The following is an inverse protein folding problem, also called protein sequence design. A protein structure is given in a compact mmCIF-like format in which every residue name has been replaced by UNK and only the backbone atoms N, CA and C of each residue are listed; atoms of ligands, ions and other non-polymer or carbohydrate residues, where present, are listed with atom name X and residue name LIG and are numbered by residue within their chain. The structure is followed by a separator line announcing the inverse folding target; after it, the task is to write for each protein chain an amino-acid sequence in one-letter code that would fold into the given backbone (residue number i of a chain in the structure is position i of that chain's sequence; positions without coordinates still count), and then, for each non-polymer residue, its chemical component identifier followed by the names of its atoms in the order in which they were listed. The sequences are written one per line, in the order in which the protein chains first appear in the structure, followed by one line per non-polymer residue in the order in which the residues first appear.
data_IF_445145098184
#
_entry.id   IF_445145098184
#
_cell.length_a   1.000
_cell.length_b   1.000
_cell.length_c   1.000
_cell.angle_alpha   90.00
_cell.angle_beta   90.00
_cell.angle_gamma   90.00
#
_symmetry.space_group_name_H-M   'P 1'
#
loop_
_entity.id
_entity.type
_entity.pdbx_description
1 polymer ?
#
# COMPACT_ATOMS: atom_id res chain seq x y z
N UNK A 1 6.81 -23.15 25.04
CA UNK A 1 5.40 -22.65 24.26
C UNK A 1 5.44 -21.73 23.48
N UNK A 2 5.67 -21.71 21.86
CA UNK A 2 5.26 -20.54 21.51
C UNK A 2 4.02 -20.39 20.71
N UNK A 3 3.41 -19.05 21.08
CA UNK A 3 2.17 -18.64 20.06
C UNK A 3 2.53 -18.13 18.70
N UNK A 4 1.73 -18.98 17.74
CA UNK A 4 1.98 -18.84 16.53
C UNK A 4 0.84 -18.08 15.40
N UNK A 5 0.09 -16.65 15.20
CA UNK A 5 -0.55 -16.95 14.65
C UNK A 5 -0.21 -17.24 12.97
N UNK A 6 -1.57 -17.81 12.40
CA UNK A 6 -1.57 -18.05 11.16
C UNK A 6 -2.34 -17.26 10.62
N UNK A 7 -1.89 -16.58 9.38
CA UNK A 7 -2.33 -15.89 8.29
C UNK A 7 -2.02 -15.99 7.09
N UNK A 8 -3.26 -15.78 6.27
CA UNK A 8 -3.30 -16.09 4.85
C UNK A 8 -2.13 -14.81 3.98
N UNK A 9 -2.02 -15.18 3.06
CA UNK A 9 -1.17 -13.92 1.95
C UNK A 9 -1.57 -12.94 1.73
N UNK A 10 -1.14 -12.11 2.05
CA UNK A 10 -1.15 -10.42 1.40
C UNK A 10 -0.79 -9.75 0.52
N UNK A 11 -1.69 -8.76 -0.02
CA UNK A 11 -0.94 -7.53 -1.10
C UNK A 11 -0.99 -6.67 0.37
N UNK A 12 -0.18 -5.37 -0.44
CA UNK A 12 -0.80 -3.94 -0.28
C UNK A 12 -0.46 -2.86 -1.59
N UNK A 13 -0.72 -2.11 -1.54
CA UNK A 13 -0.81 -0.88 -2.64
C UNK A 13 0.05 -0.06 -2.17
N UNK A 14 0.80 0.38 -2.67
CA UNK A 14 1.73 2.14 -2.74
C UNK A 14 0.35 2.51 -4.19
N UNK A 15 -0.64 3.36 -4.01
CA UNK A 15 -1.38 3.86 -5.00
C UNK A 15 -0.90 5.52 -5.35
N UNK A 16 -0.32 5.65 -6.33
CA UNK A 16 -0.11 7.61 -6.65
C UNK A 16 -0.75 7.92 -7.84
N UNK A 17 -1.32 8.74 -7.42
CA UNK A 17 -2.09 9.33 -8.57
C UNK A 17 -1.34 10.34 -9.42
N UNK A 18 -1.80 11.37 -10.32
CA UNK A 18 -1.51 11.70 -11.59
C UNK A 18 -0.67 13.13 -11.03
N UNK A 19 -1.42 13.56 -9.58
CA UNK A 19 -0.42 14.83 -8.87
C UNK A 19 0.23 14.63 -7.93
N UNK A 20 0.96 13.05 -7.84
CA UNK A 20 2.28 13.00 -7.32
C UNK A 20 1.97 12.69 -5.55
N UNK A 21 0.44 12.03 -5.20
CA UNK A 21 -0.02 11.67 -3.84
C UNK A 21 -0.05 10.52 -3.49
N UNK A 22 0.13 9.90 -2.36
CA UNK A 22 -0.19 8.54 -2.27
C UNK A 22 -1.76 8.78 -1.36
N UNK A 23 -2.73 7.52 -1.84
CA UNK A 23 -3.49 7.32 -1.23
C UNK A 23 -3.30 6.79 0.31
N UNK A 24 -4.16 6.76 1.00
CA UNK A 24 -4.25 6.45 2.41
C UNK A 24 -5.44 6.30 2.65
N UNK A 25 -5.76 5.03 3.89
CA UNK A 25 -6.72 4.99 4.27
C UNK A 25 -6.96 4.80 5.66
N UNK A 26 -7.99 5.40 6.34
CA UNK A 26 -8.33 5.51 7.40
C UNK A 26 -8.87 4.08 8.45
N UNK A 27 -8.46 3.11 9.09
CA UNK A 27 -8.91 2.03 9.90
C UNK A 27 -8.66 1.95 11.00
N UNK A 28 -9.95 1.70 11.93
CA UNK A 28 -9.96 0.62 12.78
C UNK A 28 -9.92 -0.22 13.24
N UNK A 29 -8.48 -0.58 14.14
CA UNK A 29 -7.84 -1.24 13.99
C UNK A 29 -7.60 -2.16 15.75
N UNK A 30 -8.42 -3.49 16.02
CA UNK A 30 -9.09 -3.54 17.54
C UNK A 30 -7.56 -4.16 17.96
N UNK A 31 -6.45 -4.74 17.56
CA UNK A 31 -5.29 -5.43 18.12
C UNK A 31 -4.88 -4.02 18.69
N UNK A 32 -4.89 -3.03 18.01
CA UNK A 32 -3.82 -1.80 18.48
C UNK A 32 -4.99 -0.53 19.48
N UNK A 33 -6.35 -1.13 19.18
CA UNK A 33 -7.20 -0.08 20.14
C UNK A 33 -7.23 1.19 19.59
N UNK A 34 -6.71 1.43 18.47
CA UNK A 34 -6.69 2.35 17.71
C UNK A 34 -6.91 2.55 15.64
N UNK A 35 -7.47 4.12 15.60
CA UNK A 35 -7.58 4.40 14.05
C UNK A 35 -6.20 4.34 13.64
N UNK A 36 -5.32 3.98 12.24
CA UNK A 36 -3.91 3.44 11.81
C UNK A 36 -4.85 4.11 10.42
N UNK A 37 -3.34 4.80 9.78
CA UNK A 37 -3.26 5.50 8.32
C UNK A 37 -2.47 3.87 8.17
N UNK A 38 -2.91 3.27 7.23
CA UNK A 38 -2.89 2.94 6.01
C UNK A 38 -2.74 2.84 4.80
N UNK A 39 -1.62 2.06 4.00
CA UNK A 39 -2.25 1.65 2.63
C UNK A 39 -3.37 0.79 2.17
N UNK A 40 -3.90 0.93 1.00
CA UNK A 40 -4.30 -0.38 0.87
C UNK A 40 -4.05 -1.26 1.05
N UNK A 41 -5.16 -2.28 1.82
CA UNK A 41 -4.07 -3.55 1.62
C UNK A 41 -5.49 -4.74 2.04
N UNK A 42 -5.40 -5.87 1.05
CA UNK A 42 -6.50 -7.17 1.30
C UNK A 42 -5.64 -8.63 1.61
N UNK A 43 -6.15 -9.11 1.97
CA UNK A 43 -6.13 -10.88 1.83
C UNK A 43 -6.16 -11.53 0.69
N UNK A 44 -5.30 -12.49 0.42
CA UNK A 44 -5.50 -13.46 -0.55
C UNK A 44 -7.13 -14.37 -0.41
N UNK A 45 -7.51 -14.83 -1.07
CA UNK A 45 -8.60 -15.08 -1.19
C UNK A 45 -9.13 -16.29 -2.31
N UNK A 46 -10.35 -17.08 -2.41
CA UNK A 46 -10.38 -18.08 -3.20
C UNK A 46 -10.60 -17.19 -4.53
N UNK A 47 -11.29 -16.06 -4.69
CA UNK A 47 -11.43 -15.28 -5.94
C UNK A 47 -9.97 -15.10 -6.93
N UNK A 48 -8.67 -15.16 -6.15
CA UNK A 48 -7.66 -14.90 -6.28
C UNK A 48 -6.83 -15.61 -7.39
N UNK A 49 -7.13 -16.97 -6.95
CA UNK A 49 -6.76 -18.53 -7.55
C UNK A 49 -5.13 -18.25 -7.05
N UNK A 50 -4.64 -18.11 -5.64
CA UNK A 50 -3.05 -18.14 -5.04
C UNK A 50 -2.46 -17.04 -5.77
N UNK A 51 -2.80 -15.90 -7.00
CA UNK A 51 -2.25 -15.03 -7.57
C UNK A 51 -2.26 -13.80 -6.99
N UNK A 52 -1.32 -12.96 -6.41
CA UNK A 52 -1.05 -12.02 -5.96
C UNK A 52 -1.21 -10.47 -6.60
N UNK A 53 -1.14 -10.88 -7.92
CA UNK A 53 -1.43 -9.41 -8.62
C UNK A 53 -2.93 -9.68 -9.02
N UNK A 54 -3.87 -10.45 -9.15
CA UNK A 54 -4.89 -10.23 -9.36
C UNK A 54 -5.69 -10.50 -7.98
N UNK A 55 -5.20 -10.27 -6.85
CA UNK A 55 -5.86 -9.83 -5.60
C UNK A 55 -5.19 -7.98 -5.45
N UNK A 56 -4.61 -7.89 -5.63
CA UNK A 56 -3.60 -6.59 -6.00
C UNK A 56 -4.87 -5.39 -7.06
N UNK A 57 -5.46 -6.66 -8.01
CA UNK A 57 -6.10 -5.32 -9.31
C UNK A 57 -7.49 -5.31 -8.02
N UNK A 58 -8.22 -6.64 -7.52
CA UNK A 58 -9.69 -6.47 -6.86
C UNK A 58 -9.45 -5.44 -5.64
N UNK A 59 -8.44 -5.29 -5.05
CA UNK A 59 -8.49 -4.58 -3.39
C UNK A 59 -8.49 -3.57 -4.32
N UNK A 60 -7.63 -2.96 -5.01
CA UNK A 60 -7.75 -1.71 -5.71
C UNK A 60 -9.06 -1.24 -5.89
N UNK A 61 -9.94 -1.55 -6.46
CA UNK A 61 -11.06 -1.75 -6.77
C UNK A 61 -12.08 -1.29 -5.66
N UNK A 62 -12.18 -2.55 -4.94
CA UNK A 62 -12.78 -2.75 -3.56
C UNK A 62 -12.53 -1.62 -2.88
N UNK A 63 -11.43 -1.32 -2.22
CA UNK A 63 -10.88 0.02 -1.50
C UNK A 63 -11.04 1.57 -2.14
N UNK A 64 -10.21 1.64 -3.05
CA UNK A 64 -10.51 2.69 -3.79
C UNK A 64 -11.33 3.14 -4.98
N UNK A 65 -12.33 2.18 -5.61
CA UNK A 65 -13.03 2.76 -6.60
C UNK A 65 -12.18 2.67 -8.01
N UNK A 66 -10.66 2.36 -8.10
CA UNK A 66 -9.78 2.80 -8.98
C UNK A 66 -9.11 1.30 -9.99
N UNK A 67 -8.82 1.68 -11.00
CA UNK A 67 -8.08 0.96 -11.48
C UNK A 67 -6.87 1.04 -11.76
N UNK A 68 -5.40 0.77 -12.00
CA UNK A 68 -4.21 1.64 -12.66
C UNK A 68 -3.57 0.72 -13.88
N UNK A 69 -3.19 1.69 -14.77
CA UNK A 69 -2.73 1.29 -16.34
C UNK A 69 -1.55 0.64 -15.62
N UNK A 70 -0.64 0.78 -14.87
CA UNK A 70 0.43 -0.15 -14.54
C UNK A 70 0.56 -0.48 -12.80
N UNK A 71 0.63 -1.69 -12.60
CA UNK A 71 0.87 -2.60 -10.98
C UNK A 71 1.97 -3.07 -11.31
N UNK A 72 2.81 -3.01 -10.32
CA UNK A 72 4.53 -3.20 -10.71
C UNK A 72 4.64 -4.14 -9.51
N UNK A 73 5.04 -4.85 -9.16
CA UNK A 73 5.58 -5.72 -7.72
C UNK A 73 6.90 -4.93 -7.12
N UNK A 74 6.92 -4.46 -5.96
CA UNK A 74 8.01 -3.88 -5.10
C UNK A 74 8.80 -4.51 -4.75
N UNK A 75 8.07 -5.36 -3.67
CA UNK A 75 8.87 -6.23 -2.80
C UNK A 75 7.63 -7.23 -2.28
N UNK A 76 7.96 -8.23 -1.70
CA UNK A 76 7.34 -9.07 -0.82
C UNK A 76 8.56 -9.39 0.64
N UNK A 77 7.43 -9.69 2.12
CA UNK A 77 8.21 -9.79 3.12
C UNK A 77 7.18 -10.59 3.99
N UNK A 78 7.68 -10.77 5.34
CA UNK A 78 6.91 -11.12 6.17
C UNK A 78 6.83 -9.89 7.46
N UNK A 79 5.22 -10.02 7.78
CA UNK A 79 4.76 -8.56 8.59
C UNK A 79 5.17 -8.82 9.91
N UNK A 80 5.45 -9.66 10.36
CA UNK A 80 5.92 -9.62 12.23
C UNK A 80 6.43 -11.53 11.84
N UNK A 81 7.98 -11.60 11.87
CA UNK A 81 8.56 -13.06 11.70
C UNK A 81 8.83 -13.59 13.17
N UNK A 82 8.06 -13.31 14.19
CA UNK A 82 8.30 -13.36 15.46
C UNK A 82 7.27 -14.22 16.15
N UNK A 83 6.47 -13.95 15.25
CA UNK A 83 4.75 -14.55 15.97
C UNK A 83 3.96 -15.11 14.50
N UNK A 84 3.76 -14.35 13.13
CA UNK A 84 2.91 -14.55 12.15
C UNK A 84 3.64 -14.45 11.47
N UNK A 85 3.03 -15.61 10.31
CA UNK A 85 3.19 -16.30 8.97
C UNK A 85 2.82 -15.32 7.91
N UNK A 86 2.29 -14.11 8.08
CA UNK A 86 1.77 -13.02 6.88
C UNK A 86 2.98 -13.22 6.15
N UNK A 87 2.38 -13.75 4.67
CA UNK A 87 3.54 -12.71 3.65
C UNK A 87 2.22 -12.14 2.88
N UNK A 88 3.84 -10.76 2.95
CA UNK A 88 2.94 -9.50 2.51
C UNK A 88 3.67 -9.00 0.55
N UNK A 89 3.03 -8.89 -0.60
CA UNK A 89 3.15 -8.53 -1.93
C UNK A 89 2.90 -6.98 -1.42
N UNK A 90 4.06 -6.09 -1.82
CA UNK A 90 3.34 -4.73 -2.10
C UNK A 90 3.73 -4.51 -3.58
N UNK A 91 2.56 -3.58 -4.19
CA UNK A 91 2.41 -3.17 -5.39
C UNK A 91 2.88 -1.78 -5.28
N UNK A 92 3.18 -1.40 -6.64
CA UNK A 92 2.73 0.07 -6.76
C UNK A 92 2.13 0.74 -8.19
N UNK A 93 0.95 1.51 -7.45
CA UNK A 93 0.19 1.41 -8.55
C UNK A 93 -0.29 2.55 -9.21
N UNK A 94 0.14 2.88 -10.67
CA UNK A 94 -0.06 4.20 -11.27
C UNK A 94 -0.88 4.52 -12.28
N UNK A 95 -0.97 5.45 -13.11
CA UNK A 95 -2.03 5.88 -14.27
C UNK A 95 -3.34 5.35 -13.78
N UNK A 96 -3.96 6.13 -12.28
CA UNK A 96 -5.05 5.25 -12.02
C UNK A 96 -6.28 6.38 -12.87
N UNK A 97 -7.39 5.09 -12.63
CA UNK A 97 -8.52 5.82 -13.86
C UNK A 97 -10.03 4.96 -12.64
N UNK A 98 -10.84 5.58 -12.75
CA UNK A 98 -12.05 4.77 -12.14
C UNK A 98 -12.38 4.13 -12.90
N UNK A 99 -13.35 2.70 -12.22
CA UNK A 99 -13.89 1.52 -12.59
C UNK A 99 -14.82 2.15 -13.04
N UNK A 100 -15.33 1.01 -14.23
CA UNK A 100 -16.57 1.57 -14.53
C UNK A 100 -17.81 0.46 -13.76
N UNK A 101 -17.20 -0.42 -13.28
CA UNK A 101 -18.02 -1.63 -12.29
C UNK A 101 -17.05 -1.65 -10.54
N UNK A 102 -17.93 -0.84 -9.62
CA UNK A 102 -17.51 -0.74 -8.08
C UNK A 102 -18.05 -2.48 -7.93
N UNK A 103 -16.66 -2.74 -7.70
CA UNK A 103 -16.70 -4.15 -6.50
C UNK A 103 -17.15 -3.93 -4.77
N UNK A 104 -17.64 -4.60 -4.59
CA UNK A 104 -18.53 -4.07 -3.21
C UNK A 104 -17.33 -4.03 -1.83
N UNK A 105 -17.08 -3.57 -1.30
CA UNK A 105 -16.57 -3.48 -0.19
C UNK A 105 -16.50 -4.31 1.12
N UNK A 106 -15.74 -5.38 1.93
CA UNK A 106 -16.10 -5.93 2.75
C UNK A 106 -17.15 -5.55 3.89
N UNK A 107 -17.78 -5.97 4.74
CA UNK A 107 -19.14 -5.57 5.45
C UNK A 107 -18.44 -4.71 6.64
N UNK A 108 -17.47 -5.09 6.94
CA UNK A 108 -17.06 -4.59 8.26
C UNK A 108 -15.76 -3.44 8.13
N UNK A 109 -16.02 -2.64 6.95
CA UNK A 109 -15.17 -1.90 6.55
C UNK A 109 -15.55 -0.14 5.84
N UNK A 110 -15.42 0.65 6.95
CA UNK A 110 -15.48 1.57 6.76
C UNK A 110 -14.40 2.79 6.60
N UNK A 111 -14.46 2.36 5.17
CA UNK A 111 -12.88 3.37 4.59
C UNK A 111 -13.25 4.51 3.96
N UNK A 112 -12.49 5.57 4.20
CA UNK A 112 -12.11 6.87 4.06
C UNK A 112 -10.80 6.95 3.42
N UNK A 113 -10.84 7.72 2.17
CA UNK A 113 -9.69 7.66 1.74
C UNK A 113 -8.64 8.94 1.68
N UNK A 114 -7.94 9.69 1.63
CA UNK A 114 -7.11 10.70 1.84
C UNK A 114 -5.70 10.74 1.23
N UNK A 115 -5.57 11.67 0.55
CA UNK A 115 -4.55 12.24 -0.07
C UNK A 115 -3.11 13.06 0.07
N UNK A 116 -1.75 12.34 0.65
CA UNK A 116 -0.59 13.02 0.51
C UNK A 116 -0.07 13.20 -0.16
N UNK A 117 0.91 13.96 -0.21
CA UNK A 117 2.26 14.48 -0.82
C UNK A 117 3.30 13.26 0.19
N UNK A 118 4.50 13.25 -0.76
CA UNK A 118 5.73 12.32 0.01
C UNK A 118 5.95 13.05 1.29
N UNK A 119 6.18 14.23 1.10
CA UNK A 119 7.02 14.91 2.29
C UNK A 119 6.08 15.09 3.55
N UNK A 120 4.22 15.22 3.11
CA UNK A 120 3.40 14.67 3.97
C UNK A 120 3.45 13.56 4.63
N UNK A 121 3.83 12.28 4.03
CA UNK A 121 3.66 10.57 4.79
C UNK A 121 5.01 10.37 5.56
N UNK A 122 6.22 11.45 4.98
CA UNK A 122 7.14 11.55 6.14
C UNK A 122 7.11 12.22 7.41
N UNK A 123 6.44 13.40 7.23
CA UNK A 123 6.30 14.08 8.06
C UNK A 123 4.82 13.59 9.24
N UNK A 124 4.36 12.55 8.75
CA UNK A 124 3.39 12.04 9.94
C UNK A 124 4.16 10.37 10.24
N UNK A 125 4.94 9.48 9.39
CA UNK A 125 5.98 8.97 10.34
C UNK A 125 6.73 9.75 11.13
N UNK A 126 7.06 10.76 10.65
CA UNK A 126 8.30 11.33 12.21
C UNK A 126 7.44 12.07 12.93
N UNK A 127 6.05 12.23 13.42
CA UNK A 127 5.08 12.79 14.26
C UNK A 127 4.52 11.14 14.80
N UNK A 128 4.71 10.37 14.40
CA UNK A 128 4.12 8.73 14.62
C UNK A 128 2.51 8.54 14.26
N UNK A 129 2.38 9.58 13.32
CA UNK A 129 0.60 9.02 13.06
C UNK A 129 0.41 8.02 12.06
N UNK A 130 1.82 7.89 11.40
CA UNK A 130 1.83 7.03 10.35
C UNK A 130 2.69 5.42 11.49
N UNK A 131 1.79 4.70 11.88
CA UNK A 131 2.74 3.45 12.13
C UNK A 131 2.73 2.07 11.82
N UNK A 132 1.75 1.86 10.48
CA UNK A 132 1.68 0.63 9.83
C UNK A 132 3.20 0.02 9.30
N UNK A 133 3.36 -0.71 9.14
CA UNK A 133 4.98 -0.95 8.63
C UNK A 133 4.45 -1.29 7.50
N UNK A 134 3.88 -1.78 6.55
CA UNK A 134 3.44 -1.84 5.17
C UNK A 134 3.51 -0.52 4.74
N UNK A 135 2.83 0.63 5.68
CA UNK A 135 2.41 1.96 4.75
C UNK A 135 4.23 2.17 5.27
N UNK A 136 4.40 2.63 6.29
CA UNK A 136 6.07 3.03 6.56
C UNK A 136 7.17 2.31 5.27
N UNK A 137 6.98 1.21 4.82
CA UNK A 137 7.57 0.10 4.25
C UNK A 137 7.64 1.33 2.53
N UNK A 138 6.32 0.80 2.24
CA UNK A 138 5.95 1.91 0.84
C UNK A 138 6.08 3.35 1.06
N UNK A 139 5.73 4.15 1.84
CA UNK A 139 6.20 5.46 2.05
C UNK A 139 8.00 5.45 1.62
N UNK A 140 8.83 4.99 2.45
CA UNK A 140 10.31 5.00 2.28
C UNK A 140 10.82 4.45 1.06
N UNK A 141 10.33 3.28 0.46
CA UNK A 141 10.58 3.16 -0.89
C UNK A 141 9.95 4.44 -2.05
N UNK A 142 8.89 4.96 -1.77
CA UNK A 142 8.52 6.11 -3.01
C UNK A 142 9.90 7.33 -2.64
N UNK A 143 10.26 7.27 -1.56
CA UNK A 143 11.26 7.89 -1.01
C UNK A 143 12.30 7.99 -1.41
N UNK A 144 13.08 6.79 -1.33
CA UNK A 144 13.88 5.92 -2.14
C UNK A 144 14.09 6.60 -3.64
N UNK A 145 12.64 5.97 -4.48
CA UNK A 145 12.71 5.87 -5.65
C UNK A 145 12.83 7.23 -6.43
N UNK A 146 11.88 8.51 -5.62
CA UNK A 146 12.15 9.98 -6.06
C UNK A 146 13.37 10.53 -6.20
N UNK A 147 14.75 10.07 -4.81
CA UNK A 147 15.87 10.86 -4.81
C UNK A 147 16.37 9.64 -5.63
N UNK A 148 16.32 8.90 -6.32
CA UNK A 148 17.13 8.88 -7.02
C UNK A 148 17.06 8.83 -9.00
N UNK A 149 15.46 9.04 -8.98
CA UNK A 149 15.04 10.11 -9.85
C UNK A 149 15.80 11.05 -10.31
N UNK A 150 15.81 12.16 -8.75
CA UNK A 150 16.29 13.24 -9.05
C UNK A 150 17.79 13.68 -8.93
N UNK A 151 18.80 12.28 -9.07
CA UNK A 151 20.06 12.45 -8.94
C UNK A 151 19.98 11.93 -10.22
N UNK A 152 19.51 11.25 -11.03
CA UNK A 152 19.65 10.94 -12.93
C UNK A 152 19.49 12.09 -13.22
N UNK A 153 18.55 13.08 -12.87
CA UNK A 153 18.46 14.27 -13.59
C UNK A 153 19.17 15.12 -13.88
N UNK A 154 19.87 15.17 -12.25
CA UNK A 154 20.78 16.36 -12.25
C UNK A 154 22.44 16.10 -13.06
N UNK A 155 22.51 14.52 -13.40
CA UNK A 155 23.85 14.05 -13.89
C UNK A 155 23.97 14.06 -15.02
N UNK A 156 22.30 14.40 -15.71
CA UNK A 156 22.30 14.35 -16.78
C UNK A 156 22.51 15.77 -17.49
N UNK A 157 21.99 16.98 -16.55
CA UNK A 157 22.20 18.26 -16.84
C UNK A 157 23.36 18.76 -16.45
N UNK A 158 24.08 18.06 -15.57
CA UNK A 158 25.51 18.52 -15.68
C UNK A 158 26.63 17.98 -16.44
N UNK A 159 26.31 17.04 -17.58
CA UNK A 159 26.78 16.71 -18.69
C UNK A 159 26.95 17.23 -20.01
N UNK A 160 25.90 18.09 -20.15
CA UNK A 160 25.74 19.02 -21.27
C UNK A 160 26.19 20.50 -20.94
#
# INVERSE_FOLDING_TARGET
MREIVRHAPAIALLVIDDDQKMILEKQWRAPVQNITWEIPAGKLDERDHGDARHAAVRELNEETRLKADRLTKITSFYSSVGFCDEFLTLYLAKGLKPVERALPQDQDEDIKLYRFSLEEALQMIANGEIQDSKTIVAVYYWQAQTLAQKLKENNEKSAD
#
